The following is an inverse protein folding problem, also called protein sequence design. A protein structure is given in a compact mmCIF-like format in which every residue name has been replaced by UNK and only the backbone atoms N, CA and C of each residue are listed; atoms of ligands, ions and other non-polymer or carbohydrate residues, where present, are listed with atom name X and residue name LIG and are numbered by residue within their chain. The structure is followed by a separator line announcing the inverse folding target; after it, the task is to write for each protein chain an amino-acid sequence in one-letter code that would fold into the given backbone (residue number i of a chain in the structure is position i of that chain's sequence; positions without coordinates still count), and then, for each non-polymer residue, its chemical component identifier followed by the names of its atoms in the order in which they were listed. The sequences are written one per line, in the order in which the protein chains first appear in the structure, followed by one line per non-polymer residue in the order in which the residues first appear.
data_IF_686885610274
#
_entry.id   IF_686885610274
#
_cell.length_a   1.000
_cell.length_b   1.000
_cell.length_c   1.000
_cell.angle_alpha   90.00
_cell.angle_beta   90.00
_cell.angle_gamma   90.00
#
_symmetry.space_group_name_H-M   'P 1'
#
loop_
_entity.id
_entity.type
_entity.pdbx_description
1 polymer ?
#
# COMPACT_ATOMS: atom_id res chain seq x y z
N UNK A 1 -6.01 -1.42 20.73
CA UNK A 1 -7.49 -0.75 20.27
C UNK A 1 -6.94 -1.52 19.23
N UNK A 2 -7.82 -2.56 18.53
CA UNK A 2 -7.73 -3.49 17.23
C UNK A 2 -8.49 -2.84 16.16
N UNK A 3 -7.34 -2.86 14.99
CA UNK A 3 -7.61 -1.97 13.65
C UNK A 3 -8.44 -3.50 12.64
N UNK A 4 -8.96 -3.21 12.20
CA UNK A 4 -9.40 -4.43 10.81
C UNK A 4 -8.56 -3.68 10.17
N UNK A 5 -8.26 -4.48 9.44
CA UNK A 5 -7.03 -4.47 7.98
C UNK A 5 -7.40 -5.18 6.74
N UNK A 6 -7.71 -4.80 5.86
CA UNK A 6 -8.31 -5.58 4.31
C UNK A 6 -7.37 -5.93 3.45
N UNK A 7 -7.19 -6.72 3.09
CA UNK A 7 -6.09 -7.31 2.12
C UNK A 7 -6.55 -8.03 0.74
N UNK A 8 -6.34 -7.54 -0.44
CA UNK A 8 -6.86 -7.86 -1.05
C UNK A 8 -5.43 -8.05 -2.18
N UNK A 9 -5.79 -9.23 -3.06
CA UNK A 9 -5.11 -10.17 -4.01
C UNK A 9 -5.18 -10.36 -5.02
N UNK A 10 -5.35 -10.09 -6.32
CA UNK A 10 -5.02 -9.97 -7.45
C UNK A 10 -4.06 -10.86 -8.17
N UNK A 11 -4.23 -12.31 -8.59
CA UNK A 11 -3.39 -12.88 -9.31
C UNK A 11 -3.17 -12.31 -10.88
N UNK A 12 -4.42 -12.19 -11.22
CA UNK A 12 -4.14 -12.00 -12.78
C UNK A 12 -3.29 -10.96 -12.96
N UNK A 13 -3.30 -9.49 -12.11
CA UNK A 13 -2.79 -8.52 -11.96
C UNK A 13 -1.44 -8.67 -11.76
N UNK A 14 -0.98 -9.72 -11.02
CA UNK A 14 0.24 -9.95 -9.99
C UNK A 14 0.18 -8.72 -8.98
N UNK A 15 -1.00 -8.02 -8.05
CA UNK A 15 -1.43 -7.13 -7.67
C UNK A 15 -1.82 -7.37 -6.49
N UNK A 16 -0.75 -6.86 -4.93
CA UNK A 16 -1.55 -6.82 -3.81
C UNK A 16 -2.19 -5.43 -3.02
N UNK A 17 -3.33 -5.25 -2.50
CA UNK A 17 -3.26 -4.02 -2.07
C UNK A 17 -3.76 -4.73 -0.34
N UNK A 18 -3.43 -3.62 0.81
CA UNK A 18 -3.56 -3.67 2.22
C UNK A 18 -3.98 -2.06 2.23
N UNK A 19 -5.64 -2.02 2.40
CA UNK A 19 -6.11 -1.24 3.41
C UNK A 19 -6.39 -0.98 4.57
N UNK A 20 -5.89 -0.09 5.29
CA UNK A 20 -5.88 0.00 7.15
C UNK A 20 -7.31 0.75 7.05
N UNK A 21 -7.94 1.63 5.73
CA UNK A 21 -8.75 2.09 6.39
C UNK A 21 -10.07 2.36 4.71
N UNK A 22 -10.83 2.04 4.98
CA UNK A 22 -12.11 2.01 4.08
C UNK A 22 -12.36 3.64 3.26
N UNK A 23 -11.72 4.06 3.17
CA UNK A 23 -11.48 5.86 2.53
C UNK A 23 -11.44 5.63 1.25
N UNK A 24 -11.98 7.11 0.65
CA UNK A 24 -11.45 7.32 -1.13
C UNK A 24 -10.35 8.55 -0.60
N UNK A 25 -9.02 7.69 -1.50
CA UNK A 25 -7.68 8.38 -2.01
C UNK A 25 -7.44 8.02 -3.10
N UNK A 26 -6.24 8.39 -3.04
CA UNK A 26 -5.55 8.61 -4.41
C UNK A 26 -4.31 7.55 -4.50
N UNK A 27 -2.95 7.17 -5.02
CA UNK A 27 -2.33 6.21 -4.92
C UNK A 27 -1.23 7.60 -5.49
N UNK A 28 0.14 7.16 -4.92
CA UNK A 28 0.81 8.26 -5.48
C UNK A 28 2.58 7.29 -4.97
N UNK A 29 3.67 7.21 -5.79
CA UNK A 29 5.00 6.27 -5.91
C UNK A 29 5.51 6.97 -4.35
N UNK A 30 6.30 5.57 -4.65
CA UNK A 30 7.01 5.53 -2.84
C UNK A 30 8.16 5.59 -3.77
N UNK A 31 9.77 5.59 -2.91
CA UNK A 31 10.56 5.25 -3.44
C UNK A 31 10.97 3.94 -3.89
N UNK A 32 10.21 3.07 -3.61
CA UNK A 32 10.38 1.53 -4.63
C UNK A 32 9.34 1.75 -5.64
N UNK A 33 9.57 1.51 -6.91
CA UNK A 33 9.02 1.47 -7.94
C UNK A 33 7.98 0.29 -7.92
N UNK A 34 7.76 -0.58 -7.43
CA UNK A 34 6.60 -1.80 -7.09
C UNK A 34 5.65 -1.28 -5.87
N UNK A 35 6.29 -0.28 -5.52
CA UNK A 35 5.22 -0.10 -3.89
C UNK A 35 4.43 1.54 -4.24
N UNK A 36 3.27 1.74 -3.60
CA UNK A 36 2.56 2.72 -3.92
C UNK A 36 2.13 2.64 -2.68
N UNK A 37 1.88 4.26 -2.46
CA UNK A 37 1.16 4.52 -1.03
C UNK A 37 -0.41 5.18 -1.25
N UNK A 38 -1.60 4.44 -0.56
CA UNK A 38 -2.90 5.15 -0.78
C UNK A 38 -2.62 6.53 0.32
N UNK A 39 -3.08 7.65 -0.08
CA UNK A 39 -3.05 8.50 0.71
C UNK A 39 -4.79 9.22 0.51
N UNK A 40 -5.41 9.43 1.44
CA UNK A 40 -6.34 10.08 1.31
C UNK A 40 -6.22 11.94 1.48
N UNK A 41 -7.45 12.74 1.14
CA UNK A 41 -7.59 14.22 0.98
C UNK A 41 -6.81 15.22 1.77
N UNK A 42 -6.40 14.58 2.79
CA UNK A 42 -5.94 15.11 4.09
C UNK A 42 -4.29 14.65 4.03
N UNK A 43 -3.72 13.94 3.30
CA UNK A 43 -2.31 13.26 3.17
C UNK A 43 -2.17 11.86 4.47
N UNK A 44 -3.10 11.69 4.78
CA UNK A 44 -2.98 10.51 5.51
C UNK A 44 -2.75 9.17 4.93
N UNK A 45 -1.90 8.27 5.24
CA UNK A 45 -2.19 7.33 4.56
C UNK A 45 -2.75 6.58 5.01
N UNK A 46 -4.10 5.88 4.13
CA UNK A 46 -4.68 4.64 4.54
C UNK A 46 -5.03 3.44 4.15
N UNK A 47 -3.42 2.96 2.88
CA UNK A 47 -3.19 1.97 2.54
C UNK A 47 -2.23 1.75 1.90
N UNK A 48 -1.23 0.67 1.30
CA UNK A 48 -0.50 0.63 0.22
C UNK A 48 -1.04 -0.62 -0.78
N UNK A 49 -0.13 -0.19 -1.66
CA UNK A 49 -0.63 -1.29 -2.71
C UNK A 49 1.30 -1.98 -3.18
N UNK A 50 1.18 -3.85 -3.56
CA UNK A 50 2.26 -3.87 -4.36
C UNK A 50 1.78 -4.06 -6.07
N UNK A 51 2.87 -3.94 -6.86
CA UNK A 51 2.64 -4.38 -8.03
C UNK A 51 3.74 -5.62 -8.32
N UNK A 52 3.41 -6.44 -8.93
CA UNK A 52 4.30 -7.48 -9.43
C UNK A 52 4.72 -8.85 -8.38
N UNK A 53 3.64 -8.47 -7.23
CA UNK A 53 3.77 -9.13 -6.04
C UNK A 53 4.80 -10.53 -6.28
N UNK A 54 4.40 -11.35 -7.70
CA UNK A 54 5.35 -12.86 -7.76
C UNK A 54 6.96 -12.42 -7.66
N UNK A 55 7.48 -11.45 -8.13
CA UNK A 55 8.86 -11.42 -8.84
C UNK A 55 9.80 -10.99 -7.27
N UNK A 56 8.97 -11.16 -6.02
CA UNK A 56 9.49 -10.77 -4.71
C UNK A 56 10.16 -12.57 -4.08
N UNK A 57 11.37 -12.96 -4.27
CA UNK A 57 11.62 -14.12 -4.16
C UNK A 57 12.12 -14.47 -2.60
N UNK A 58 13.10 -13.59 -2.05
CA UNK A 58 13.78 -13.86 -1.21
C UNK A 58 14.13 -12.73 -0.04
N UNK A 59 14.59 -11.68 -0.17
CA UNK A 59 14.73 -10.18 0.03
C UNK A 59 13.29 -9.53 0.60
N UNK A 60 13.17 -9.39 1.99
CA UNK A 60 11.73 -8.45 2.20
C UNK A 60 11.94 -6.92 1.54
N UNK A 61 11.07 -6.43 0.83
CA UNK A 61 10.51 -5.47 0.30
C UNK A 61 10.28 -4.33 1.29
N UNK A 62 11.10 -2.95 1.98
CA UNK A 62 11.16 -2.50 2.65
C UNK A 62 11.06 -0.97 2.40
N UNK A 63 9.70 -0.62 2.41
CA UNK A 63 8.91 0.74 2.21
C UNK A 63 9.14 1.82 3.11
N UNK A 64 9.25 2.85 3.33
CA UNK A 64 8.74 3.67 4.11
C UNK A 64 7.32 4.30 3.63
N UNK A 65 6.21 4.17 4.55
CA UNK A 65 4.78 5.16 4.35
C UNK A 65 5.43 6.11 4.99
N UNK A 66 4.72 7.25 4.41
CA UNK A 66 4.84 8.67 4.75
C UNK A 66 3.75 9.67 5.44
N UNK A 67 3.13 8.74 6.70
CA UNK A 67 2.04 9.03 6.85
C UNK A 67 2.19 10.41 7.29
N UNK A 68 1.25 11.54 6.70
CA UNK A 68 1.02 12.80 6.96
C UNK A 68 0.21 13.06 8.60
N UNK A 69 1.54 12.85 9.18
CA UNK A 69 1.48 13.90 11.04
C UNK A 69 2.55 14.72 11.01
N UNK A 70 1.64 15.73 10.63
CA UNK A 70 2.16 17.33 11.09
C UNK A 70 3.20 17.12 12.14
#
# INVERSE_FOLDING_TARGET
MDREIKIYFDKESDYLEVLFEKKEGYFKETENDAVMEKVDTSGNVIGFSILKVSAFQAEPVSVLLRSGAA
#
